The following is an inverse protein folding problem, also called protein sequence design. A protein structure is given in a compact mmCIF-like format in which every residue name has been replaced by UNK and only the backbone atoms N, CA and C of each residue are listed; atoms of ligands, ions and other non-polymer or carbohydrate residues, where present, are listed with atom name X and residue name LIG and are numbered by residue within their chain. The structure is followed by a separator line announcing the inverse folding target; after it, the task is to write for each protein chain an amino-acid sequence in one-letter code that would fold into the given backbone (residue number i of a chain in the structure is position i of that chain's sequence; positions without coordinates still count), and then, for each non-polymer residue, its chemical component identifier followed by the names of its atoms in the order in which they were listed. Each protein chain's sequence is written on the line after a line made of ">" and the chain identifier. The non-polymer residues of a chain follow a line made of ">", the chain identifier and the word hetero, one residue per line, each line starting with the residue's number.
data_IF_352530304742
#
_entry.id   IF_352530304742
#
_cell.length_a   1.000
_cell.length_b   1.000
_cell.length_c   1.000
_cell.angle_alpha   90.00
_cell.angle_beta   90.00
_cell.angle_gamma   90.00
#
_symmetry.space_group_name_H-M   'P 1'
#
loop_
_entity.id
_entity.type
_entity.pdbx_description
1 polymer ?
#
# COMPACT_ATOMS: atom_id res chain seq x y z
N UNK A 1 16.59 -18.50 7.65
CA UNK A 1 16.52 -17.28 6.40
C UNK A 1 17.34 -15.90 6.86
N UNK A 2 18.12 -15.43 5.21
CA UNK A 2 18.79 -14.18 5.43
C UNK A 2 18.21 -12.87 5.43
N UNK A 3 17.04 -12.93 4.97
CA UNK A 3 16.28 -11.67 4.27
C UNK A 3 15.71 -10.95 6.22
N UNK A 4 15.72 -12.17 6.88
CA UNK A 4 15.31 -11.40 8.25
C UNK A 4 16.40 -10.53 8.93
N UNK A 5 17.52 -11.00 9.09
CA UNK A 5 18.67 -10.78 9.34
C UNK A 5 19.26 -9.15 9.05
N UNK A 6 18.80 -8.78 7.88
CA UNK A 6 19.02 -7.56 6.97
C UNK A 6 18.80 -6.23 7.74
N UNK A 7 17.66 -6.34 8.15
CA UNK A 7 17.08 -4.90 8.92
C UNK A 7 18.00 -4.86 10.27
N UNK A 8 18.37 -6.13 11.41
CA UNK A 8 19.34 -5.98 12.17
C UNK A 8 21.01 -5.45 12.08
N UNK A 9 21.01 -5.97 10.99
CA UNK A 9 22.75 -6.24 10.32
C UNK A 9 23.21 -4.59 9.85
N UNK A 10 21.79 -4.01 9.41
CA UNK A 10 22.26 -2.74 8.70
C UNK A 10 22.09 -1.30 9.90
N UNK A 11 21.27 -1.70 10.75
CA UNK A 11 21.11 -0.62 12.40
C UNK A 11 22.82 -1.09 13.04
N UNK A 12 23.15 -1.78 13.10
CA UNK A 12 23.97 -2.36 13.56
C UNK A 12 25.02 -1.56 13.01
N UNK A 13 25.12 -1.49 11.62
CA UNK A 13 25.62 -0.93 10.56
C UNK A 13 25.86 0.90 10.86
N UNK A 14 25.08 1.04 10.91
CA UNK A 14 24.60 2.87 11.09
C UNK A 14 24.92 3.01 12.50
N UNK A 15 24.56 2.14 13.56
CA UNK A 15 24.90 2.68 15.31
C UNK A 15 23.74 2.63 15.48
N UNK A 16 22.66 2.66 14.57
CA UNK A 16 21.48 2.86 15.38
C UNK A 16 20.51 2.30 16.39
N UNK A 17 20.03 2.51 17.42
CA UNK A 17 19.11 1.67 18.22
C UNK A 17 17.76 1.03 17.06
N UNK A 18 17.83 -0.11 17.41
CA UNK A 18 16.09 -0.89 16.80
C UNK A 18 15.53 -1.57 17.95
N UNK A 19 14.47 -1.50 17.53
CA UNK A 19 13.74 -2.02 17.99
C UNK A 19 13.23 -3.79 17.65
N UNK A 20 12.84 -5.00 17.87
CA UNK A 20 12.31 -6.01 17.55
C UNK A 20 10.71 -6.01 17.60
N UNK A 21 10.13 -5.34 16.49
CA UNK A 21 8.37 -5.61 16.54
C UNK A 21 8.01 -6.85 16.23
N UNK A 22 8.82 -8.05 15.48
CA UNK A 22 8.22 -9.25 15.76
C UNK A 22 6.86 -10.16 16.92
N UNK A 23 6.05 -10.42 17.14
CA UNK A 23 5.97 -11.15 15.38
C UNK A 23 4.91 -9.74 14.80
N UNK A 24 5.23 -9.04 14.56
CA UNK A 24 3.72 -7.60 14.10
C UNK A 24 4.69 -7.85 12.64
N UNK A 25 3.97 -7.98 11.82
CA UNK A 25 4.32 -8.39 10.06
C UNK A 25 3.83 -6.71 9.87
N UNK A 26 4.59 -5.85 8.92
CA UNK A 26 4.52 -4.74 8.48
C UNK A 26 5.34 -4.20 7.19
N UNK A 27 4.99 -3.73 6.27
CA UNK A 27 5.63 -3.81 4.54
C UNK A 27 5.91 -2.07 4.74
N UNK A 28 6.89 -1.43 4.08
CA UNK A 28 7.23 0.03 3.68
C UNK A 28 5.93 0.30 2.50
N UNK A 29 5.79 -0.42 2.04
CA UNK A 29 4.56 0.02 0.97
C UNK A 29 3.12 -0.43 1.72
N UNK A 30 3.27 -1.01 2.34
CA UNK A 30 1.14 -0.93 2.86
C UNK A 30 1.17 0.41 4.19
N UNK A 31 1.92 1.45 4.07
CA UNK A 31 1.47 2.70 4.98
C UNK A 31 2.61 3.57 4.05
N UNK A 32 1.21 4.95 4.05
CA UNK A 32 1.90 6.50 4.08
C UNK A 32 1.19 6.99 4.80
N UNK A 33 2.07 8.07 5.55
CA UNK A 33 2.06 9.00 6.23
C UNK A 33 2.19 10.10 5.39
N UNK A 34 1.49 11.46 6.18
CA UNK A 34 1.36 13.17 5.96
C UNK A 34 2.74 13.70 6.66
N UNK A 35 3.21 12.86 7.43
CA UNK A 35 4.30 13.71 8.60
C UNK A 35 3.82 14.09 9.56
N UNK A 36 2.36 14.87 9.77
CA UNK A 36 1.62 15.05 10.40
C UNK A 36 0.71 14.29 11.32
N UNK A 37 1.22 12.99 11.72
CA UNK A 37 0.34 12.08 12.51
C UNK A 37 -0.44 11.41 11.97
N UNK A 38 -0.76 11.62 10.50
CA UNK A 38 -2.01 10.38 9.80
C UNK A 38 -1.63 9.86 8.82
N UNK A 39 -1.71 8.69 8.68
CA UNK A 39 -1.50 7.23 7.90
C UNK A 39 -2.71 6.70 7.18
N UNK A 40 -2.05 6.36 6.05
CA UNK A 40 -3.30 5.46 4.85
C UNK A 40 -2.78 4.53 5.18
N UNK A 41 -3.65 3.41 5.57
CA UNK A 41 -2.98 1.96 4.98
C UNK A 41 -4.80 1.44 4.45
N UNK A 42 -4.17 -0.16 3.48
CA UNK A 42 -5.35 -0.41 3.33
C UNK A 42 -6.41 -1.62 3.88
N UNK A 43 -7.55 -2.24 4.28
CA UNK A 43 -8.03 -3.18 4.73
C UNK A 43 -7.35 -4.72 4.23
N UNK A 44 -7.89 -4.83 2.71
CA UNK A 44 -7.11 -6.02 1.89
C UNK A 44 -5.55 -6.70 2.08
N UNK A 45 -4.69 -5.15 2.37
CA UNK A 45 -3.12 -5.43 2.62
C UNK A 45 -3.17 -5.93 4.21
N UNK A 46 -3.38 -5.04 5.23
CA UNK A 46 -2.97 -5.31 6.54
C UNK A 46 -4.21 -6.37 7.42
N UNK A 47 -5.00 -6.65 7.11
CA UNK A 47 -6.41 -7.69 7.31
C UNK A 47 -5.82 -8.52 6.18
N UNK A 48 -5.22 -9.03 5.32
CA UNK A 48 -4.97 -10.05 4.93
C UNK A 48 -4.34 -11.40 5.74
N UNK A 49 -4.81 -12.52 5.35
CA UNK A 49 -3.86 -13.64 6.52
C UNK A 49 -3.00 -13.89 6.18
N UNK A 50 -1.77 -13.33 5.26
CA UNK A 50 -0.53 -13.16 5.04
C UNK A 50 -0.16 -12.42 5.73
N UNK A 51 -0.12 -11.55 6.66
CA UNK A 51 0.17 -9.91 7.75
C UNK A 51 -0.24 -11.03 9.38
N UNK A 52 -1.12 -10.33 9.65
CA UNK A 52 -1.39 -10.28 11.19
C UNK A 52 -2.57 -10.70 11.43
N UNK A 53 -3.42 -12.45 11.11
CA UNK A 53 -4.05 -13.05 10.91
C UNK A 53 -5.32 -12.99 12.47
N UNK A 54 -3.78 -13.34 13.34
CA UNK A 54 -4.04 -13.34 15.02
C UNK A 54 -4.85 -11.38 15.74
N UNK A 55 -4.50 -10.88 14.88
CA UNK A 55 -5.16 -9.42 15.41
C UNK A 55 -6.24 -9.31 14.94
N UNK A 56 -7.05 -8.12 15.79
CA UNK A 56 -7.97 -7.56 15.07
C UNK A 56 -7.88 -6.49 14.46
N UNK A 57 -8.44 -5.51 14.05
CA UNK A 57 -8.09 -4.23 13.35
C UNK A 57 -7.67 -3.26 14.45
N UNK A 58 -8.54 -2.72 15.52
CA UNK A 58 -8.05 -2.25 16.50
C UNK A 58 -7.01 -2.81 17.25
N UNK A 59 -6.52 -3.93 17.34
CA UNK A 59 -5.11 -4.08 17.67
C UNK A 59 -3.96 -4.17 16.52
N UNK A 60 -4.01 -4.04 15.54
CA UNK A 60 -3.01 -3.38 14.64
C UNK A 60 -3.18 -1.84 14.38
N UNK A 61 -4.41 -1.44 14.85
CA UNK A 61 -3.88 0.46 14.68
C UNK A 61 -3.15 0.74 16.09
N UNK A 62 -3.19 0.03 16.99
CA UNK A 62 -2.85 0.22 18.17
C UNK A 62 -0.93 -0.09 18.29
N UNK A 63 -1.01 -0.93 17.34
CA UNK A 63 0.78 -1.27 17.12
C UNK A 63 1.06 0.00 16.17
N UNK A 64 0.12 0.44 15.17
CA UNK A 64 1.11 1.39 14.13
C UNK A 64 1.00 2.96 14.94
N UNK A 65 0.28 2.92 15.37
CA UNK A 65 0.13 4.42 16.37
C UNK A 65 1.51 4.39 17.27
N UNK A 66 1.53 3.05 18.16
CA UNK A 66 2.87 2.87 19.13
C UNK A 66 4.28 2.95 17.64
N UNK A 67 4.26 2.10 17.16
CA UNK A 67 5.50 1.95 16.43
C UNK A 67 5.68 3.20 14.95
N UNK A 68 5.06 3.61 14.57
CA UNK A 68 4.91 4.78 13.17
C UNK A 68 4.75 6.76 14.21
N UNK A 69 4.24 6.56 15.48
CA UNK A 69 4.15 7.75 16.38
C UNK A 69 3.28 8.58 15.18
N UNK A 70 1.94 7.85 14.92
CA UNK A 70 0.64 8.40 14.36
C UNK A 70 -0.46 8.70 15.15
N UNK A 71 -1.10 9.31 14.99
CA UNK A 71 -2.42 9.36 15.88
C UNK A 71 -4.07 9.13 15.41
N UNK A 72 -3.66 9.13 14.09
CA UNK A 72 -4.92 8.66 13.23
C UNK A 72 -4.83 7.45 12.01
N UNK A 73 -5.64 6.49 12.06
CA UNK A 73 -5.38 5.76 10.68
C UNK A 73 -6.27 6.02 10.13
N UNK A 74 -6.59 6.02 8.29
CA UNK A 74 -7.59 6.20 7.40
C UNK A 74 -7.61 4.92 6.77
N UNK A 75 -8.38 3.73 6.65
CA UNK A 75 -8.34 2.81 5.98
C UNK A 75 -9.09 2.66 4.62
N UNK A 76 -8.29 2.74 3.98
CA UNK A 76 -8.60 2.21 2.88
C UNK A 76 -9.69 0.87 2.47
N UNK A 77 -10.63 0.77 2.00
CA UNK A 77 -10.91 -0.67 1.68
C UNK A 77 -9.85 -1.43 0.76
N UNK A 78 -9.58 -0.79 -0.68
CA UNK A 78 -8.58 -1.64 -0.87
C UNK A 78 -7.57 -0.57 -1.65
N UNK A 79 -6.11 -1.16 -2.75
CA UNK A 79 -5.69 -0.58 -3.37
C UNK A 79 -5.63 -1.25 -5.01
N UNK A 80 -4.84 -1.24 -5.85
CA UNK A 80 -4.78 -2.07 -7.38
C UNK A 80 -5.12 -2.87 -7.53
N UNK A 81 -6.25 -2.96 -8.12
CA UNK A 81 -6.39 -4.48 -8.77
C UNK A 81 -5.70 -5.35 -9.32
N UNK A 82 -5.65 -6.76 -8.97
CA UNK A 82 -4.78 -7.51 -9.29
C UNK A 82 -3.11 -7.37 -8.05
N UNK A 83 -2.89 -6.64 -7.73
CA UNK A 83 -1.66 -6.05 -6.53
C UNK A 83 -1.25 -7.42 -5.72
N UNK A 84 -0.06 -8.05 -6.37
CA UNK A 84 0.35 -9.58 -5.70
C UNK A 84 0.96 -9.02 -4.46
N UNK A 85 1.14 -7.75 -4.04
CA UNK A 85 1.48 -7.20 -2.39
C UNK A 85 0.11 -7.65 -1.68
N UNK A 86 -1.27 -7.87 -2.06
CA UNK A 86 -2.34 -7.59 -1.06
C UNK A 86 -3.09 -6.37 -1.50
N UNK A 87 -2.48 -5.74 -2.55
CA UNK A 87 -3.12 -3.84 -2.64
C UNK A 87 -2.65 -2.83 -1.65
N UNK A 88 -0.70 -3.10 -1.55
CA UNK A 88 -0.30 -1.89 -0.96
C UNK A 88 -1.12 -1.15 -1.04
N UNK A 89 -1.20 0.23 -0.06
CA UNK A 89 -1.83 1.66 -0.04
C UNK A 89 -0.79 2.49 -1.21
N UNK A 90 0.32 2.45 -1.09
CA UNK A 90 1.22 3.89 -1.75
C UNK A 90 1.11 3.46 -3.39
N UNK A 91 0.53 1.99 -4.12
CA UNK A 91 0.30 2.05 -5.02
C UNK A 91 -1.21 2.77 -5.63
N UNK A 92 -1.94 2.89 -4.70
CA UNK A 92 -3.40 3.51 -4.86
C UNK A 92 -3.40 4.71 -4.26
N UNK A 93 -3.04 5.23 -3.43
CA UNK A 93 -3.03 6.63 -2.74
C UNK A 93 -2.26 7.31 -1.30
N UNK A 94 -1.46 8.18 -2.07
CA UNK A 94 -0.29 8.45 -1.27
C UNK A 94 -0.02 10.05 -1.47
N UNK A 95 -0.35 10.37 0.36
CA UNK A 95 0.04 12.22 0.10
C UNK A 95 0.72 13.06 -0.38
N UNK A 96 0.76 13.91 -1.06
CA UNK A 96 1.04 15.05 -1.75
C UNK A 96 1.25 15.89 -0.81
N UNK A 97 0.76 16.49 0.28
CA UNK A 97 0.78 17.62 0.85
C UNK A 97 -0.01 17.11 2.12
N UNK A 98 -0.16 17.84 3.52
CA UNK A 98 -0.78 17.87 4.94
C UNK A 98 -2.37 18.03 4.17
N UNK A 99 -3.03 16.80 4.79
CA UNK A 99 -4.63 16.64 3.84
C UNK A 99 -4.69 17.14 2.65
N UNK A 100 -3.89 16.55 2.10
CA UNK A 100 -3.95 16.41 0.60
C UNK A 100 -3.51 14.82 -0.21
N UNK A 101 -4.26 14.32 -0.82
CA UNK A 101 -3.86 13.28 -1.91
C UNK A 101 -3.72 13.03 -2.66
N UNK A 102 -3.22 12.25 -3.76
CA UNK A 102 -3.45 11.47 -5.03
C UNK A 102 -4.29 10.34 -4.92
N UNK A 103 -4.76 9.85 -5.71
CA UNK A 103 -5.57 8.34 -5.75
C UNK A 103 -5.50 7.73 -7.01
N UNK A 104 -5.21 7.01 -7.28
CA UNK A 104 -5.22 6.31 -8.48
C UNK A 104 -6.66 5.87 -9.15
N UNK A 105 -6.92 6.00 -10.24
CA UNK A 105 -8.34 6.51 -11.10
C UNK A 105 -8.15 6.37 -12.19
N UNK A 106 -9.52 5.42 -12.72
CA UNK A 106 -9.73 5.16 -14.16
C UNK A 106 -11.36 5.62 -14.33
N UNK A 107 -11.38 6.96 -15.21
CA UNK A 107 -13.12 6.67 -15.99
C UNK A 107 -13.68 5.51 -16.84
N UNK A 108 -13.03 4.93 -17.10
CA UNK A 108 -13.89 3.49 -17.36
C UNK A 108 -14.17 2.67 -16.18
N UNK A 109 -15.72 2.76 -16.69
CA UNK A 109 -16.50 2.04 -15.65
C UNK A 109 -16.71 0.62 -15.84
N UNK A 110 -16.11 0.21 -17.13
CA UNK A 110 -15.66 -1.26 -17.43
C UNK A 110 -14.24 -2.13 -17.08
N UNK A 111 -13.24 -1.18 -16.41
CA UNK A 111 -12.50 -1.47 -15.64
C UNK A 111 -12.70 -1.69 -14.62
N UNK A 112 -12.35 -2.97 -13.64
CA UNK A 112 -12.54 -3.41 -12.05
C UNK A 112 -11.54 -2.31 -11.20
N UNK A 113 -10.64 -1.28 -11.56
CA UNK A 113 -10.12 -0.33 -10.69
C UNK A 113 -11.28 0.76 -10.82
N UNK A 114 -12.13 0.58 -11.61
CA UNK A 114 -13.22 1.91 -11.15
C UNK A 114 -13.60 1.79 -9.92
N UNK A 115 -14.56 0.49 -9.37
CA UNK A 115 -15.58 0.50 -8.19
C UNK A 115 -14.45 0.66 -6.98
N UNK A 116 -13.05 -0.14 -7.13
CA UNK A 116 -12.01 -0.09 -6.33
C UNK A 116 -11.74 1.37 -5.89
N UNK A 117 -11.07 2.48 -6.63
CA UNK A 117 -10.60 3.62 -7.00
C UNK A 117 -12.10 4.61 -6.47
N UNK A 118 -12.98 4.15 -6.52
CA UNK A 118 -14.44 5.06 -5.98
C UNK A 118 -14.78 4.25 -4.65
N UNK A 119 -15.01 3.14 -4.50
CA UNK A 119 -14.85 2.80 -2.96
C UNK A 119 -13.72 3.65 -1.95
N UNK A 120 -12.45 3.63 -2.60
CA UNK A 120 -11.34 4.89 -1.69
C UNK A 120 -11.70 6.12 -1.48
N UNK A 121 -12.29 6.55 -2.67
CA UNK A 121 -12.60 8.33 -2.85
C UNK A 121 -13.97 8.12 -1.73
N UNK A 122 -15.14 7.61 -1.44
CA UNK A 122 -16.27 7.60 -0.52
C UNK A 122 -15.41 7.72 0.65
N UNK A 123 -14.35 6.75 1.01
CA UNK A 123 -13.83 6.94 2.14
C UNK A 123 -13.37 8.10 2.53
N UNK A 124 -12.49 8.68 1.44
CA UNK A 124 -11.50 10.19 1.78
C UNK A 124 -12.17 11.09 1.96
N UNK A 125 -13.26 11.50 0.76
CA UNK A 125 -14.27 12.53 1.02
C UNK A 125 -14.68 12.79 2.57
N UNK A 126 -15.04 11.53 3.47
CA UNK A 126 -15.84 11.16 4.29
C UNK A 126 -15.06 11.69 5.61
N UNK A 127 -13.66 12.09 5.97
CA UNK A 127 -12.68 11.15 6.60
C UNK A 127 -12.05 12.90 6.61
N UNK A 128 -11.61 12.69 8.21
CA UNK A 128 -10.09 14.16 8.33
C UNK A 128 -9.05 13.74 8.42
N UNK A 129 -8.00 14.30 8.53
CA UNK A 129 -6.43 13.58 9.31
C UNK A 129 -6.91 13.81 10.49
N UNK A 130 -5.31 13.67 10.94
CA UNK A 130 -5.04 13.92 12.40
C UNK A 130 -5.09 15.32 13.12
N UNK A 131 -5.53 16.54 12.42
CA UNK A 131 -5.89 17.61 12.88
C UNK A 131 -7.02 18.26 12.23
N UNK A 132 -7.87 17.50 11.94
CA UNK A 132 -9.12 18.15 11.70
C UNK A 132 -9.56 18.34 10.39
N UNK A 133 -8.45 18.45 9.56
CA UNK A 133 -9.09 19.18 8.53
C UNK A 133 -9.32 18.00 7.22
N UNK A 134 -9.99 18.36 6.00
CA UNK A 134 -10.50 17.26 5.01
C UNK A 134 -9.66 17.15 4.53
N UNK A 135 -9.67 15.76 3.86
CA UNK A 135 -8.71 15.23 3.16
C UNK A 135 -9.22 15.89 1.20
N UNK A 136 -8.13 16.89 0.78
CA UNK A 136 -8.62 17.04 -0.38
C UNK A 136 -7.85 15.99 -1.36
N UNK A 137 -8.59 15.21 -2.58
CA UNK A 137 -8.25 14.19 -3.17
C UNK A 137 -8.21 14.86 -4.61
N UNK A 138 -6.65 14.48 -5.69
CA UNK A 138 -6.74 14.98 -6.80
C UNK A 138 -6.19 13.32 -7.67
N UNK A 139 -7.23 13.19 -8.52
CA UNK A 139 -7.67 12.33 -9.69
C UNK A 139 -6.03 12.11 -10.33
N UNK A 140 -5.41 10.60 -10.08
CA UNK A 140 -4.14 10.75 -11.22
C UNK A 140 -4.87 8.88 -11.89
N UNK A 141 -4.73 9.67 -13.31
CA UNK A 141 -4.88 8.56 -14.13
C UNK A 141 -3.60 7.16 -14.10
N UNK A 142 -4.64 6.08 -14.17
CA UNK A 142 -3.69 4.82 -14.07
C UNK A 142 -3.50 4.89 -15.50
N UNK A 143 -2.67 3.64 -16.20
CA UNK A 143 -2.66 3.18 -17.56
C UNK A 143 -4.11 2.91 -18.34
N UNK A 144 -4.15 3.71 -19.55
CA UNK A 144 -5.48 3.01 -20.06
C UNK A 144 -5.82 2.16 -20.58
N UNK A 145 -4.33 1.86 -20.91
CA UNK A 145 -4.48 0.72 -21.69
C UNK A 145 -3.49 -0.21 -20.61
N UNK A 146 -4.36 -1.78 -20.07
CA UNK A 146 -3.71 -2.30 -18.43
C UNK A 146 -2.21 -2.97 -19.61
N UNK A 147 -1.29 -2.58 -18.36
CA UNK A 147 0.34 -3.36 -18.59
C UNK A 147 -0.36 -4.88 -18.17
N UNK A 148 0.26 -5.78 -19.39
CA UNK A 148 0.34 -7.14 -19.07
C UNK A 148 1.16 -7.83 -18.99
N UNK A 149 1.70 -8.73 -18.43
CA UNK A 149 3.03 -9.75 -18.66
C UNK A 149 2.69 -10.16 -19.97
N UNK A 150 3.85 -10.19 -20.80
CA UNK A 150 4.25 -10.53 -21.98
C UNK A 150 4.78 -12.35 -22.00
N UNK A 151 4.91 -12.99 -23.26
CA UNK A 151 5.51 -14.44 -22.76
C UNK A 151 6.54 -14.00 -22.52
N UNK A 152 7.25 -13.50 -23.21
CA UNK A 152 8.93 -13.22 -22.90
C UNK A 152 9.12 -12.76 -21.68
N UNK A 153 8.52 -11.92 -21.06
CA UNK A 153 8.49 -11.59 -20.16
C UNK A 153 8.12 -12.89 -18.73
N UNK A 154 7.50 -13.37 -19.11
CA UNK A 154 6.81 -14.58 -18.40
C UNK A 154 7.97 -15.87 -18.21
N UNK A 155 8.77 -15.78 -19.10
CA UNK A 155 9.93 -16.83 -19.73
C UNK A 155 11.18 -16.39 -18.64
N UNK A 156 11.60 -15.21 -18.32
CA UNK A 156 12.40 -14.77 -17.51
C UNK A 156 11.83 -14.92 -15.85
N UNK A 157 10.65 -15.33 -15.51
CA UNK A 157 10.67 -15.64 -14.18
C UNK A 157 10.65 -16.83 -13.53
N UNK A 158 11.03 -17.26 -12.50
CA UNK A 158 11.53 -18.56 -11.85
C UNK A 158 10.69 -18.47 -10.38
N UNK A 159 9.77 -19.60 -10.69
CA UNK A 159 8.75 -19.90 -9.79
C UNK A 159 9.61 -20.99 -8.82
N UNK A 160 9.49 -20.57 -7.42
CA UNK A 160 9.35 -21.49 -5.97
C UNK A 160 8.34 -22.43 -5.94
N UNK A 161 8.77 -23.80 -5.45
CA UNK A 161 7.25 -24.59 -4.98
C UNK A 161 6.31 -24.27 -3.90
N UNK A 162 4.88 -23.79 -4.23
CA UNK A 162 4.14 -23.46 -3.92
C UNK A 162 3.70 -21.90 -4.06
N UNK A 163 4.60 -21.23 -5.39
CA UNK A 163 4.19 -19.73 -5.72
C UNK A 163 3.29 -20.33 -6.71
N UNK A 164 1.92 -18.98 -6.91
CA UNK A 164 0.70 -18.94 -8.08
C UNK A 164 1.54 -18.40 -9.12
N UNK A 165 1.48 -19.67 -9.73
CA UNK A 165 2.23 -19.05 -11.22
C UNK A 165 1.06 -18.14 -11.87
N UNK A 166 1.92 -16.83 -12.80
CA UNK A 166 1.41 -15.95 -13.84
C UNK A 166 1.02 -16.60 -14.84
N UNK A 167 0.04 -15.66 -15.61
CA UNK A 167 0.30 -16.46 -16.86
C UNK A 167 0.35 -14.73 -17.71
N UNK A 168 0.57 -15.57 -19.00
CA UNK A 168 0.67 -14.23 -20.31
C UNK A 168 -0.63 -13.88 -20.95
N UNK A 169 -0.30 -12.13 -20.77
CA UNK A 169 -1.84 -11.53 -20.65
C UNK A 169 -1.95 -11.13 -19.62
N UNK A 170 -1.89 -11.89 -17.90
CA UNK A 170 -2.25 -11.44 -17.07
C UNK A 170 -1.64 -9.38 -16.99
N UNK A 171 -3.06 -9.13 -16.30
CA UNK A 171 -2.76 -7.78 -16.03
C UNK A 171 -1.44 -7.66 -14.64
N UNK A 172 -0.42 -6.65 -14.75
CA UNK A 172 0.11 -6.02 -13.66
C UNK A 172 -0.55 -4.84 -13.08
N UNK A 173 -0.23 -4.80 -11.44
CA UNK A 173 -0.82 -3.33 -11.13
C UNK A 173 -0.28 -2.40 -11.08
N UNK A 174 -0.34 -1.57 -12.49
CA UNK A 174 0.79 -0.62 -12.94
C UNK A 174 -0.20 0.19 -12.23
N UNK A 175 0.34 1.18 -11.66
CA UNK A 175 0.05 2.87 -11.60
C UNK A 175 1.29 3.70 -10.97
N UNK A 176 0.85 5.18 -11.22
CA UNK A 176 2.20 6.04 -11.60
C UNK A 176 2.30 7.06 -9.87
N UNK A 177 1.19 6.28 -8.31
CA UNK A 177 0.83 7.16 -7.51
C UNK A 177 2.50 6.83 -6.42
N UNK A 178 3.30 5.68 -6.81
CA UNK A 178 4.24 5.47 -5.72
C UNK A 178 5.51 5.95 -6.65
N UNK A 179 5.48 6.55 -7.82
CA UNK A 179 6.50 7.25 -8.83
C UNK A 179 6.61 8.47 -8.34
N UNK A 180 5.23 9.37 -7.68
CA UNK A 180 5.39 10.61 -7.77
C UNK A 180 5.63 10.60 -6.40
N UNK A 181 6.14 10.30 -5.21
CA UNK A 181 6.62 10.36 -4.35
C UNK A 181 8.67 10.26 -4.36
N UNK A 182 9.19 9.70 -5.64
CA UNK A 182 10.31 9.34 -6.32
C UNK A 182 10.91 10.22 -7.20
N UNK A 183 10.22 10.93 -7.94
CA UNK A 183 10.77 12.29 -8.78
C UNK A 183 10.77 13.87 -8.25
N UNK A 184 12.14 13.55 -7.68
CA UNK A 184 12.31 14.99 -7.76
C UNK A 184 12.40 16.58 -8.96
#
# INVERSE_FOLDING_TARGET
>A
DNDNLVAGQFMSYLGCQGYNAAPFVLEGGSIHTDGEGTMLVTESCLLSKGRNPELTKVQIENKLKQYCNVSKIIWLPCGIYNDETNEHVDNVCAFTASAEVVLAWTDDENDPQYEMSKACLSVLENVTDAKGRHIKVRKMLIPKKPVCITEEELNGFEFEEGEDMREAGERLAASYVCLLYTSD
#
